data_IF_395532521229
#
_entry.id   IF_395532521229
#
_cell.length_a   1.000
_cell.length_b   1.000
_cell.length_c   1.000
_cell.angle_alpha   90.00
_cell.angle_beta   90.00
_cell.angle_gamma   90.00
#
_symmetry.space_group_name_H-M   'P 1'
#
loop_
_entity.id
_entity.type
_entity.pdbx_description
1 polymer ?
#
# COMPACT_ATOMS: atom_id res chain seq x y z
N UNK A 1 -5.61 -14.06 -0.39
CA UNK A 1 -6.94 -13.44 0.49
C UNK A 1 -6.67 -12.23 0.96
N UNK A 2 -7.10 -11.21 1.62
CA UNK A 2 -7.10 -10.92 3.08
C UNK A 2 -7.85 -11.29 3.68
N UNK A 3 -7.48 -10.90 5.59
CA UNK A 3 -6.11 -10.59 6.03
C UNK A 3 -5.20 -11.50 6.00
N UNK A 4 -3.59 -10.87 5.38
CA UNK A 4 -2.41 -11.90 5.28
C UNK A 4 -1.51 -11.26 6.67
N UNK A 5 -1.45 -12.41 7.74
CA UNK A 5 -0.73 -12.61 8.06
C UNK A 5 1.18 -12.33 7.88
N UNK A 6 1.83 -11.63 8.43
CA UNK A 6 2.94 -11.45 7.67
C UNK A 6 4.39 -11.24 9.14
N UNK A 7 4.88 -12.54 9.27
CA UNK A 7 5.78 -12.59 9.59
C UNK A 7 7.41 -12.03 9.62
N UNK A 8 8.19 -11.29 10.20
CA UNK A 8 9.47 -10.92 9.33
C UNK A 8 10.26 -12.03 8.92
N UNK A 9 10.90 -11.70 8.06
CA UNK A 9 11.56 -12.92 7.43
C UNK A 9 12.83 -11.72 6.64
N UNK A 10 13.96 -12.08 6.15
CA UNK A 10 14.79 -11.08 5.19
C UNK A 10 14.23 -10.98 3.70
N UNK A 11 13.97 -12.61 3.08
CA UNK A 11 13.98 -13.11 2.12
C UNK A 11 12.37 -13.14 1.41
N UNK A 12 11.72 -13.20 2.59
CA UNK A 12 10.03 -13.48 2.34
C UNK A 12 9.41 -12.14 1.49
N UNK A 13 8.66 -12.24 0.68
CA UNK A 13 7.61 -11.13 0.05
C UNK A 13 6.35 -11.76 -0.35
N UNK A 14 5.29 -11.26 0.18
CA UNK A 14 3.83 -11.56 0.28
C UNK A 14 3.25 -10.62 -1.10
N UNK A 15 2.57 -11.51 -2.22
CA UNK A 15 1.69 -10.57 -2.76
C UNK A 15 0.25 -10.81 -2.32
N UNK A 16 -0.18 -9.66 -2.72
CA UNK A 16 -1.97 -9.02 -3.11
C UNK A 16 -2.01 -8.33 -4.63
N UNK A 17 -3.36 -9.17 -4.62
CA UNK A 17 -3.96 -8.89 -6.36
C UNK A 17 -4.24 -7.63 -6.22
N UNK A 18 -4.64 -6.78 -6.78
CA UNK A 18 -5.43 -5.51 -6.98
C UNK A 18 -5.73 -4.85 -8.41
N UNK A 19 -6.84 -5.08 -9.09
CA UNK A 19 -7.28 -4.96 -10.26
C UNK A 19 -7.91 -3.51 -10.45
N UNK A 20 -7.26 -2.84 -11.56
CA UNK A 20 -8.11 -1.58 -11.77
C UNK A 20 -8.57 -1.36 -13.42
N UNK A 21 -9.73 -1.20 -13.45
CA UNK A 21 -10.43 -1.16 -14.76
C UNK A 21 -9.68 0.13 -15.86
N UNK A 22 -9.46 1.27 -14.87
CA UNK A 22 -8.58 2.62 -15.56
C UNK A 22 -7.70 2.80 -16.30
N UNK A 23 -7.34 2.98 -17.13
CA UNK A 23 -6.00 3.66 -18.24
C UNK A 23 -5.12 4.81 -16.48
N UNK A 24 -4.42 3.89 -16.48
CA UNK A 24 -3.73 4.63 -15.37
C UNK A 24 -2.90 6.23 -15.93
N UNK A 25 -2.75 6.38 -17.62
CA UNK A 25 -2.25 7.33 -18.56
C UNK A 25 -3.48 8.06 -18.88
N UNK A 26 -4.70 8.07 -18.57
CA UNK A 26 -5.85 8.80 -18.83
C UNK A 26 -5.53 10.26 -18.17
N UNK A 27 -5.28 11.34 -18.97
CA UNK A 27 -5.07 12.63 -18.93
C UNK A 27 -6.55 13.29 -17.64
N UNK A 28 -7.33 12.67 -17.69
CA UNK A 28 -8.77 13.03 -16.86
C UNK A 28 -7.89 12.51 -15.05
N UNK A 29 -7.21 11.69 -15.38
CA UNK A 29 -7.03 11.59 -14.06
C UNK A 29 -6.00 12.09 -13.08
N UNK A 30 -6.57 13.17 -12.14
CA UNK A 30 -6.09 14.21 -11.46
C UNK A 30 -4.88 13.72 -10.79
N UNK A 31 -5.35 12.44 -9.76
CA UNK A 31 -4.68 11.25 -8.65
C UNK A 31 -4.96 9.91 -8.87
N UNK A 32 -3.63 9.21 -8.16
CA UNK A 32 -4.04 8.30 -7.83
C UNK A 32 -3.52 7.97 -6.48
N UNK A 33 -3.87 7.00 -5.79
CA UNK A 33 -3.61 6.49 -3.91
C UNK A 33 -3.72 5.23 -3.86
N UNK A 34 -2.65 4.81 -3.27
CA UNK A 34 -2.79 3.02 -2.76
C UNK A 34 -2.85 3.52 -1.43
N UNK A 35 -3.58 2.99 -0.67
CA UNK A 35 -4.05 2.65 1.12
C UNK A 35 -3.97 1.55 0.56
N UNK A 36 -3.15 1.01 2.40
CA UNK A 36 -2.67 -0.19 2.73
C UNK A 36 -3.27 0.01 4.15
N UNK A 37 -3.88 -0.92 4.67
CA UNK A 37 -4.41 -0.68 6.23
C UNK A 37 -3.39 -2.35 7.04
N UNK A 38 -2.74 -1.60 8.08
CA UNK A 38 -1.61 -2.63 8.63
C UNK A 38 -1.66 -2.42 9.86
N UNK A 39 -2.37 -3.47 10.45
CA UNK A 39 -2.05 -3.93 11.90
C UNK A 39 -1.02 -4.39 12.70
N UNK A 40 -0.80 -4.25 13.76
CA UNK A 40 0.74 -4.21 14.74
C UNK A 40 1.90 -3.35 14.10
N UNK A 41 1.99 -2.51 13.28
CA UNK A 41 3.24 -2.49 12.34
C UNK A 41 3.70 -0.77 13.44
N UNK A 42 4.85 -1.14 13.95
CA UNK A 42 5.59 -0.19 13.93
C UNK A 42 6.66 0.71 13.43
N UNK A 43 7.02 1.80 13.54
CA UNK A 43 7.73 2.87 13.35
C UNK A 43 9.09 2.44 12.74
N UNK A 44 9.50 1.29 13.93
CA UNK A 44 11.05 0.67 13.94
C UNK A 44 10.95 -0.17 12.91
N UNK A 45 9.54 -0.97 12.33
CA UNK A 45 9.45 -2.34 11.26
C UNK A 45 10.74 -1.71 9.97
N UNK A 46 11.49 -2.64 9.41
CA UNK A 46 11.83 -2.79 7.97
C UNK A 46 10.57 -3.17 7.41
N UNK A 47 9.86 -2.41 6.41
CA UNK A 47 8.60 -2.59 5.95
C UNK A 47 8.61 -1.92 4.73
N UNK A 48 8.80 -3.09 3.59
CA UNK A 48 8.76 -2.47 2.42
C UNK A 48 7.67 -2.71 1.51
N UNK A 49 6.89 -1.99 0.45
CA UNK A 49 5.69 -2.06 -0.52
C UNK A 49 6.42 -1.51 -1.81
N UNK A 50 6.21 -2.21 -2.72
CA UNK A 50 6.01 -2.47 -4.33
C UNK A 50 5.02 -2.59 -4.99
N UNK A 51 4.86 -1.68 -6.00
CA UNK A 51 3.72 -2.53 -7.02
C UNK A 51 4.40 -2.79 -8.25
N UNK A 52 3.76 -3.75 -9.05
CA UNK A 52 4.33 -4.33 -10.06
C UNK A 52 6.19 -4.60 -10.28
N UNK A 53 6.75 -4.44 -9.01
CA UNK A 53 7.87 -4.85 -8.95
C UNK A 53 8.74 -3.59 -8.88
N UNK A 54 7.92 -2.51 -8.37
CA UNK A 54 8.55 -1.41 -8.59
C UNK A 54 8.46 -0.70 -6.98
N UNK A 55 9.42 -0.51 -6.24
CA UNK A 55 9.62 0.34 -4.87
C UNK A 55 8.98 1.42 -4.67
N UNK A 56 8.07 1.67 -4.23
CA UNK A 56 6.84 2.50 -3.52
C UNK A 56 8.34 3.92 -2.54
N UNK A 57 9.24 3.65 -2.24
CA UNK A 57 9.81 3.91 -1.12
C UNK A 57 9.99 5.18 -1.64
N UNK A 58 10.01 6.14 -2.76
CA UNK A 58 9.74 7.17 -3.64
C UNK A 58 8.46 7.87 -3.74
N UNK A 59 7.70 7.67 -3.55
CA UNK A 59 6.43 8.11 -3.43
C UNK A 59 6.47 8.31 -1.76
N UNK A 60 5.52 9.77 -1.75
CA UNK A 60 4.96 10.45 -0.81
C UNK A 60 4.10 9.95 -0.15
N UNK A 61 4.33 9.10 1.21
CA UNK A 61 3.24 8.11 2.26
C UNK A 61 2.86 9.03 3.05
N UNK A 62 1.37 9.16 3.38
CA UNK A 62 0.86 9.31 4.81
C UNK A 62 0.27 7.94 5.59
N UNK A 63 1.19 8.64 6.86
CA UNK A 63 0.50 7.74 7.74
C UNK A 63 -0.78 8.25 8.57
N UNK A 64 -1.88 7.57 9.09
CA UNK A 64 -2.86 8.09 9.43
C UNK A 64 -3.39 7.14 10.52
N UNK A 65 -3.99 6.85 11.60
CA UNK A 65 -4.84 5.87 12.39
C UNK A 65 -5.91 5.56 12.39
N UNK A 66 -6.88 4.31 11.94
CA UNK A 66 -8.04 4.04 11.75
C UNK A 66 -9.10 4.29 12.97
N UNK A 67 -9.85 5.85 12.11
CA UNK A 67 -10.69 6.59 13.00
C UNK A 67 -11.66 6.25 14.01
N UNK A 68 -11.85 4.45 13.73
CA UNK A 68 -13.50 3.65 14.27
C UNK A 68 -12.16 3.23 15.04
N UNK A 69 -11.07 2.72 15.18
CA UNK A 69 -10.66 1.74 16.03
C UNK A 69 -9.24 1.97 16.29
N UNK A 70 -8.56 2.10 17.03
CA UNK A 70 -6.64 2.83 17.13
C UNK A 70 -6.13 1.43 17.03
N UNK A 71 -7.08 0.49 17.59
CA UNK A 71 -6.38 -0.84 18.12
C UNK A 71 -6.31 -2.03 16.68
N UNK A 72 -6.75 -1.20 15.31
CA UNK A 72 -6.84 -1.90 14.48
C UNK A 72 -6.18 -1.23 13.03
N UNK A 73 -4.64 -1.10 13.77
CA UNK A 73 -3.99 -0.48 12.59
C UNK A 73 -3.35 0.92 12.14
N UNK A 74 -2.42 1.11 11.51
CA UNK A 74 -2.87 2.13 10.69
C UNK A 74 -3.24 2.17 8.99
N UNK A 75 -3.54 3.60 8.11
CA UNK A 75 -3.42 3.34 7.12
C UNK A 75 -2.00 4.25 6.65
N UNK A 76 -1.70 3.12 6.02
CA UNK A 76 -0.19 3.62 4.96
C UNK A 76 -1.19 4.35 3.27
N UNK A 77 -1.01 5.63 3.30
CA UNK A 77 -1.30 6.33 1.66
C UNK A 77 -0.19 6.93 1.35
N UNK A 78 0.09 5.78 -0.13
CA UNK A 78 0.87 6.13 -0.69
C UNK A 78 0.05 7.45 -2.30
N UNK A 79 0.61 8.29 -2.15
CA UNK A 79 0.31 9.49 -3.70
C UNK A 79 1.28 8.94 -4.92
N UNK A 80 0.70 8.14 -5.68
CA UNK A 80 1.70 7.05 -6.46
C UNK A 80 1.70 8.17 -7.97
N UNK A 81 2.63 8.63 -7.80
CA UNK A 81 3.00 9.92 -8.50
C UNK A 81 4.05 9.54 -9.62
N UNK A 82 4.75 8.66 -9.75
CA UNK A 82 5.73 8.30 -10.91
C UNK A 82 5.90 6.84 -10.74
N UNK A 83 5.25 5.63 -9.68
CA UNK A 83 4.76 4.38 -9.80
C UNK A 83 3.31 3.83 -9.93
N UNK A 84 2.85 3.84 -11.04
CA UNK A 84 1.45 3.75 -11.52
C UNK A 84 1.02 2.49 -11.79
N UNK A 85 -0.11 1.90 -11.29
CA UNK A 85 -0.78 0.44 -11.34
C UNK A 85 -1.12 0.63 -13.41
N UNK A 86 -1.11 -0.67 -13.99
CA UNK A 86 -1.82 -1.11 -15.08
C UNK A 86 -3.14 -1.18 -15.02
N UNK A 87 -3.79 -1.24 -16.25
CA UNK A 87 -5.06 -1.20 -16.14
C UNK A 87 -5.09 -3.40 -16.15
N UNK A 88 -5.96 -3.40 -15.53
CA UNK A 88 -6.20 -4.56 -15.20
C UNK A 88 -5.14 -5.15 -13.98
N UNK A 89 -4.98 -6.02 -13.69
CA UNK A 89 -3.91 -6.81 -12.66
C UNK A 89 -3.34 -6.34 -12.09
N UNK A 90 -2.70 -5.98 -11.46
CA UNK A 90 -1.31 -5.52 -10.79
C UNK A 90 -0.77 -6.56 -9.98
N UNK A 91 0.47 -6.70 -9.24
CA UNK A 91 0.53 -7.22 -8.17
C UNK A 91 1.58 -6.23 -6.97
N UNK A 92 1.02 -6.00 -5.83
CA UNK A 92 1.41 -5.12 -4.89
C UNK A 92 2.05 -6.39 -4.13
N UNK A 93 3.39 -6.17 -3.73
CA UNK A 93 4.21 -6.77 -3.16
C UNK A 93 4.86 -6.09 -1.78
N UNK A 94 4.75 -6.73 -0.65
CA UNK A 94 4.57 -6.16 0.82
C UNK A 94 5.84 -7.62 1.25
N UNK A 95 6.71 -6.80 2.12
CA UNK A 95 7.87 -7.61 2.86
C UNK A 95 8.08 -6.67 4.09
N UNK A 96 8.14 -7.30 5.19
CA UNK A 96 8.33 -7.38 6.69
C UNK A 96 10.01 -8.19 6.66
N UNK A 97 11.00 -7.23 6.65
CA UNK A 97 12.62 -7.65 6.46
C UNK A 97 12.79 -7.72 8.16
N UNK A 98 12.70 -7.10 8.90
CA UNK A 98 13.26 -6.95 10.20
C UNK A 98 11.81 -6.13 10.87
N UNK A 99 11.92 -6.53 12.20
CA UNK A 99 11.27 -5.96 13.47
C UNK A 99 12.36 -5.36 14.31
N UNK A 100 12.26 -4.83 15.38
CA UNK A 100 12.97 -4.28 16.49
C UNK A 100 13.11 -5.15 17.25
N UNK A 101 14.42 -5.74 18.06
CA UNK A 101 15.02 -6.21 18.96
C UNK A 101 13.43 -6.57 20.32
N UNK A 102 13.38 -8.06 20.51
CA UNK A 102 12.06 -7.74 21.47
C UNK A 102 10.68 -7.64 21.12
N UNK A 103 10.59 -7.13 19.52
CA UNK A 103 9.24 -7.20 19.30
C UNK A 103 8.99 -8.87 18.60
N UNK A 104 8.81 -9.22 19.21
CA UNK A 104 7.34 -10.53 18.61
C UNK A 104 6.27 -10.09 18.42
N UNK A 105 5.91 -11.50 17.20
CA UNK A 105 5.04 -10.88 16.39
C UNK A 105 4.87 -10.88 14.91
N UNK A 106 3.52 -10.57 14.29
CA UNK A 106 3.49 -10.80 12.94
C UNK A 106 2.58 -9.34 12.60
N UNK A 107 2.85 -8.68 11.36
CA UNK A 107 1.61 -7.57 11.36
C UNK A 107 0.54 -8.15 10.59
N UNK A 108 -0.12 -7.55 10.09
CA UNK A 108 -1.23 -8.07 9.32
C UNK A 108 -2.09 -6.81 7.97
N UNK A 109 -1.69 -7.50 6.95
CA UNK A 109 -2.17 -6.76 6.04
C UNK A 109 -3.68 -7.13 6.00
N UNK A 110 -4.78 -5.96 6.52
CA UNK A 110 -6.42 -5.88 6.38
C UNK A 110 -7.15 -5.42 5.25
N UNK A 111 -6.50 -4.81 4.59
CA UNK A 111 -7.03 -3.75 3.69
C UNK A 111 -5.91 -3.29 2.84
N UNK A 112 -6.76 -3.57 1.04
CA UNK A 112 -5.78 -2.59 0.42
C UNK A 112 -6.92 -2.17 -0.94
N UNK A 113 -6.58 -0.60 -0.79
CA UNK A 113 -7.18 0.54 -1.54
C UNK A 113 -6.32 0.66 -2.52
N UNK A 114 -6.95 0.80 -3.91
CA UNK A 114 -6.36 2.11 -5.09
C UNK A 114 -7.90 2.92 -5.41
N UNK A 115 -7.34 4.24 -5.24
CA UNK A 115 -8.33 5.34 -5.36
C UNK A 115 -8.25 6.04 -6.45
N UNK A 116 -8.36 6.29 -7.56
CA UNK A 116 -8.87 7.03 -8.76
C UNK A 116 -9.48 8.43 -8.59
N UNK A 117 -8.97 9.12 -8.89
CA UNK A 117 -9.79 10.71 -8.80
C UNK A 117 -9.60 10.89 -10.35
N UNK A 118 -10.43 11.95 -10.89
CA UNK A 118 -10.55 12.29 -11.98
C UNK A 118 -11.03 14.08 -11.58
N UNK A 119 -10.09 15.09 -12.43
CA UNK A 119 -10.21 15.86 -12.80
C UNK A 119 -11.41 16.66 -13.39
N UNK A 120 -12.31 16.51 -12.89
CA UNK A 120 -13.83 17.07 -13.37
C UNK A 120 -13.80 18.62 -14.32
N UNK A 121 -12.57 19.40 -14.33
CA UNK A 121 -12.15 20.33 -14.70
C UNK A 121 -11.21 20.73 -15.46
N UNK A 122 -10.96 19.62 -16.16
CA UNK A 122 -9.69 19.59 -17.29
C UNK A 122 -10.63 19.37 -18.55
N UNK A 123 -12.01 20.06 -18.94
CA UNK A 123 -12.76 20.38 -19.81
C UNK A 123 -12.92 21.53 -20.44
N UNK A 124 -12.42 22.42 -20.37
CA UNK A 124 -12.94 23.87 -21.27
C UNK A 124 -11.65 24.60 -22.20
#
# INVERSE_FOLDING_TARGET
ELPVAIKADPEKTHEVSVTISDDADNARIGSMRLKINVSDLVPADDFEVSLNGVSLESEPCRKSPRWHDAFTGVWMEFELNKVRPHRGPNSLQIALRERPEGFEGEISIDDVEIIVEYDLLAAS
#
